data_IF_624577330508
#
_entry.id   IF_624577330508
#
_cell.length_a   1.000
_cell.length_b   1.000
_cell.length_c   1.000
_cell.angle_alpha   90.00
_cell.angle_beta   90.00
_cell.angle_gamma   90.00
#
_symmetry.space_group_name_H-M   'P 1'
#
loop_
_entity.id
_entity.type
_entity.pdbx_description
1 polymer ?
#
# COMPACT_ATOMS: atom_id res chain seq x y z
N UNK A 1 12.84 -25.16 4.24
CA UNK A 1 13.08 -23.96 3.47
C UNK A 1 11.62 -23.44 3.13
N UNK A 2 11.39 -22.19 4.32
CA UNK A 2 9.93 -21.54 3.95
C UNK A 2 9.74 -20.68 2.50
N UNK A 3 9.26 -21.17 2.13
CA UNK A 3 8.64 -20.13 0.70
C UNK A 3 8.53 -18.35 0.60
N UNK A 4 9.22 -17.50 0.82
CA UNK A 4 9.06 -16.27 1.10
C UNK A 4 7.84 -16.10 -0.02
N UNK A 5 7.08 -15.21 0.20
CA UNK A 5 5.76 -14.78 -0.68
C UNK A 5 4.62 -15.60 -1.48
N UNK A 6 4.11 -15.97 -1.43
CA UNK A 6 3.12 -16.99 -1.75
C UNK A 6 2.00 -16.91 -2.03
N UNK A 7 0.92 -16.64 -2.91
CA UNK A 7 -0.50 -16.85 -2.62
C UNK A 7 -1.23 -17.85 -2.77
N UNK A 8 0.18 -19.10 -3.00
CA UNK A 8 0.07 -20.78 -2.50
C UNK A 8 -1.95 -21.48 -1.79
N UNK A 9 -2.31 -21.30 -3.00
CA UNK A 9 -3.46 -21.40 -2.24
C UNK A 9 -3.60 -22.96 -1.62
N UNK A 10 -3.87 -23.01 -0.14
CA UNK A 10 -3.82 -24.16 0.72
C UNK A 10 -4.52 -25.49 0.09
N UNK A 11 -5.63 -25.42 -0.97
CA UNK A 11 -5.62 -26.52 -2.10
C UNK A 11 -6.07 -25.68 -3.38
N UNK A 12 -5.58 -26.25 -4.10
CA UNK A 12 -5.96 -25.65 -5.60
C UNK A 12 -7.35 -25.17 -6.41
N UNK A 13 -7.47 -24.00 -6.36
CA UNK A 13 -9.16 -23.50 -6.90
C UNK A 13 -9.31 -24.61 -8.06
N UNK A 14 -10.90 -24.75 -7.37
CA UNK A 14 -11.66 -24.92 -8.94
C UNK A 14 -11.79 -24.63 -10.04
N UNK A 15 -11.13 -25.35 -11.20
CA UNK A 15 -11.18 -24.66 -12.67
C UNK A 15 -12.39 -24.34 -13.37
N UNK A 16 -12.88 -23.18 -13.29
CA UNK A 16 -13.55 -22.61 -13.64
C UNK A 16 -13.37 -21.18 -14.50
N UNK A 17 -13.85 -20.52 -15.41
CA UNK A 17 -13.47 -19.63 -16.27
C UNK A 17 -15.15 -18.39 -15.77
N UNK A 18 -15.24 -17.50 -15.24
CA UNK A 18 -16.57 -16.86 -14.18
C UNK A 18 -16.90 -15.25 -15.35
N UNK A 19 -18.28 -15.43 -15.96
CA UNK A 19 -17.89 -13.94 -16.75
C UNK A 19 -17.49 -13.18 -15.62
N UNK A 20 -17.66 -11.96 -16.70
CA UNK A 20 -17.94 -10.94 -15.42
C UNK A 20 -19.19 -10.41 -15.37
N UNK A 21 -19.36 -9.54 -14.16
CA UNK A 21 -20.57 -8.82 -13.81
C UNK A 21 -21.54 -8.25 -14.93
N UNK A 22 -22.59 -7.91 -15.24
CA UNK A 22 -23.11 -7.38 -15.83
C UNK A 22 -23.18 -5.63 -16.09
N UNK A 23 -22.80 -4.74 -17.22
CA UNK A 23 -22.33 -3.73 -17.18
C UNK A 23 -22.56 -2.90 -18.44
N UNK A 24 -23.33 -1.68 -18.16
CA UNK A 24 -23.82 -1.16 -19.28
C UNK A 24 -22.74 -0.54 -20.04
N UNK A 25 -22.53 0.26 -21.18
CA UNK A 25 -21.66 0.52 -21.62
C UNK A 25 -20.88 1.44 -21.43
N UNK A 26 -21.03 2.46 -20.62
CA UNK A 26 -20.17 2.78 -19.80
C UNK A 26 -19.40 2.76 -19.19
N UNK A 27 -19.74 1.82 -17.93
CA UNK A 27 -19.06 0.74 -17.08
C UNK A 27 -18.10 -0.03 -17.89
N UNK A 28 -18.55 -0.83 -19.57
CA UNK A 28 -17.66 -1.32 -20.14
C UNK A 28 -16.22 -0.60 -20.40
N UNK A 29 -16.86 0.81 -20.83
CA UNK A 29 -15.82 1.56 -21.39
C UNK A 29 -14.48 1.49 -20.53
N UNK A 30 -14.97 2.27 -19.46
CA UNK A 30 -14.14 2.24 -18.16
C UNK A 30 -13.66 1.16 -17.36
N UNK A 31 -13.94 -0.56 -17.76
CA UNK A 31 -13.31 -1.61 -17.55
C UNK A 31 -12.45 -1.74 -18.30
N UNK A 32 -12.76 -1.52 -20.02
CA UNK A 32 -11.71 -1.64 -20.82
C UNK A 32 -10.60 -0.83 -20.39
N UNK A 33 -10.76 0.56 -20.49
CA UNK A 33 -9.83 1.37 -20.47
C UNK A 33 -8.70 1.28 -18.99
N UNK A 34 -9.10 0.23 -17.97
CA UNK A 34 -8.57 -0.16 -16.56
C UNK A 34 -7.67 -1.38 -17.29
N UNK A 35 -8.56 -2.25 -18.25
CA UNK A 35 -7.50 -3.41 -18.43
C UNK A 35 -6.28 -3.47 -19.70
N UNK A 36 -6.52 -2.43 -20.64
CA UNK A 36 -5.63 -1.93 -20.91
C UNK A 36 -4.85 -1.43 -20.35
N UNK A 37 -5.20 -0.30 -19.49
CA UNK A 37 -3.68 0.19 -18.73
C UNK A 37 -2.87 -0.82 -18.11
N UNK A 38 -3.55 -1.58 -17.56
CA UNK A 38 -2.84 -2.95 -16.62
C UNK A 38 -2.23 -3.85 -17.83
N UNK A 39 -2.77 -4.04 -19.10
CA UNK A 39 -2.06 -4.40 -19.86
C UNK A 39 -0.25 -3.83 -20.39
N UNK A 40 -0.68 -2.59 -21.03
CA UNK A 40 0.51 -1.62 -20.85
C UNK A 40 1.65 -1.31 -20.18
N UNK A 41 0.89 -1.36 -18.42
CA UNK A 41 1.92 -1.49 -17.03
C UNK A 41 2.55 -3.04 -17.03
N UNK A 42 1.94 -4.12 -18.29
CA UNK A 42 3.14 -5.44 -18.05
C UNK A 42 2.42 -6.08 -16.80
N UNK A 43 1.39 -5.39 -16.04
CA UNK A 43 0.52 -6.53 -14.74
C UNK A 43 -0.56 -7.44 -15.62
N UNK A 44 -0.83 -7.20 -16.84
CA UNK A 44 -1.95 -8.80 -17.03
C UNK A 44 -0.54 -8.45 -18.23
N UNK A 45 -0.94 -10.15 -18.65
CA UNK A 45 -0.26 -10.57 -20.05
C UNK A 45 -0.54 -11.64 -20.14
N UNK A 46 -0.73 -11.99 -21.91
CA UNK A 46 -0.95 -13.65 -21.88
C UNK A 46 0.21 -14.67 -20.94
N UNK A 47 -0.87 -15.68 -20.95
CA UNK A 47 0.00 -16.67 -19.85
C UNK A 47 1.23 -17.33 -20.49
N UNK A 48 2.15 -17.69 -19.71
CA UNK A 48 3.33 -18.65 -20.02
C UNK A 48 3.34 -19.49 -20.87
N UNK A 49 3.79 -19.72 -21.90
CA UNK A 49 3.90 -20.74 -23.29
C UNK A 49 3.94 -22.43 -22.47
N UNK A 50 3.14 -22.94 -22.52
CA UNK A 50 2.80 -23.99 -22.06
C UNK A 50 1.80 -24.13 -21.08
N UNK A 51 1.10 -23.37 -20.36
CA UNK A 51 0.15 -23.02 -19.42
C UNK A 51 -0.89 -22.38 -19.86
N UNK A 52 -2.14 -22.69 -18.84
CA UNK A 52 -3.51 -22.23 -19.44
C UNK A 52 -3.97 -21.75 -18.00
N UNK A 53 -5.02 -20.47 -17.81
CA UNK A 53 -5.65 -20.04 -17.31
C UNK A 53 -6.86 -20.85 -16.82
N UNK A 54 -6.89 -21.28 -15.59
CA UNK A 54 -7.68 -22.32 -15.09
C UNK A 54 -8.87 -21.19 -14.25
N UNK A 55 -8.34 -20.20 -13.37
CA UNK A 55 -9.88 -19.45 -12.83
C UNK A 55 -9.20 -18.14 -13.63
N UNK A 56 -10.13 -17.05 -13.74
CA UNK A 56 -9.95 -16.01 -13.27
C UNK A 56 -11.15 -15.07 -12.28
N UNK A 57 -10.79 -13.82 -12.33
CA UNK A 57 -11.16 -12.89 -11.27
C UNK A 57 -12.58 -11.96 -12.00
N UNK A 58 -13.31 -12.37 -12.07
CA UNK A 58 -14.62 -11.39 -12.32
C UNK A 58 -14.34 -10.24 -11.97
N UNK A 59 -14.54 -9.26 -13.38
CA UNK A 59 -14.79 -7.74 -13.26
C UNK A 59 -16.30 -7.62 -12.93
N UNK A 60 -16.32 -6.26 -11.70
CA UNK A 60 -17.51 -5.83 -11.62
C UNK A 60 -16.98 -4.76 -11.59
N UNK A 61 -17.83 -3.50 -11.69
CA UNK A 61 -17.77 -1.70 -11.37
C UNK A 61 -18.75 -1.45 -10.93
N UNK A 62 -18.34 0.19 -9.92
CA UNK A 62 -18.86 0.03 -8.76
C UNK A 62 -18.89 1.76 -9.44
N UNK A 63 -19.63 2.71 -8.63
CA UNK A 63 -19.60 4.09 -8.94
C UNK A 63 -18.32 4.51 -7.64
N UNK A 64 -17.51 5.47 -8.00
CA UNK A 64 -16.81 6.35 -7.04
C UNK A 64 -17.58 7.08 -6.16
N UNK A 65 -17.89 6.77 -5.06
CA UNK A 65 -18.05 7.78 -3.81
C UNK A 65 -17.66 9.13 -4.13
N UNK A 66 -18.45 10.17 -3.95
CA UNK A 66 -18.12 11.70 -4.15
C UNK A 66 -17.66 12.12 -5.44
N UNK A 67 -17.71 10.78 -6.34
CA UNK A 67 -17.34 11.40 -7.59
C UNK A 67 -18.15 11.10 -8.67
N UNK A 68 -18.83 11.33 -9.47
CA UNK A 68 -19.71 11.16 -10.25
C UNK A 68 -19.52 11.47 -11.38
N UNK A 69 -19.78 10.16 -12.44
CA UNK A 69 -18.95 9.66 -13.38
C UNK A 69 -17.95 9.15 -13.62
N UNK A 70 -17.43 8.45 -12.58
CA UNK A 70 -15.94 7.72 -12.24
C UNK A 70 -16.42 6.72 -11.69
N UNK A 71 -16.01 5.92 -11.99
CA UNK A 71 -15.86 4.05 -11.85
C UNK A 71 -14.28 3.81 -11.15
N UNK A 72 -14.53 2.74 -10.19
CA UNK A 72 -13.82 1.37 -10.12
C UNK A 72 -14.26 0.61 -10.54
N UNK A 73 -13.53 -0.14 -10.94
CA UNK A 73 -13.08 -1.58 -11.76
C UNK A 73 -12.75 -2.55 -10.64
N UNK A 74 -12.92 -3.98 -10.35
CA UNK A 74 -12.43 -4.42 -9.15
C UNK A 74 -12.55 -5.77 -9.64
N UNK A 75 -11.50 -6.20 -9.26
CA UNK A 75 -11.77 -8.22 -9.83
C UNK A 75 -11.94 -8.65 -8.11
N UNK A 76 -13.20 -9.03 -8.73
CA UNK A 76 -14.09 -10.37 -7.77
C UNK A 76 -13.06 -11.61 -7.68
N UNK A 77 -12.55 -12.11 -6.36
CA UNK A 77 -11.86 -13.05 -6.26
C UNK A 77 -12.36 -13.90 -5.10
N UNK A 78 -13.75 -13.32 -4.61
CA UNK A 78 -14.77 -14.10 -4.14
C UNK A 78 -15.79 -14.85 -5.19
N UNK A 79 -16.00 -14.19 -5.72
CA UNK A 79 -16.74 -14.65 -7.18
C UNK A 79 -15.77 -15.76 -7.81
N UNK A 80 -14.52 -14.93 -8.30
CA UNK A 80 -13.82 -16.30 -8.93
C UNK A 80 -13.58 -17.50 -7.95
N UNK A 81 -13.65 -17.67 -6.66
CA UNK A 81 -13.71 -18.61 -5.79
C UNK A 81 -11.85 -18.89 -5.28
N UNK A 82 -11.17 -17.73 -5.73
CA UNK A 82 -9.90 -17.93 -5.37
C UNK A 82 -9.13 -17.35 -4.26
N UNK A 83 -9.99 -16.46 -3.64
CA UNK A 83 -9.82 -16.20 -2.15
C UNK A 83 -10.63 -17.67 -0.96
N UNK A 84 -11.05 -18.09 -1.57
CA UNK A 84 -11.87 -19.34 -0.43
C UNK A 84 -10.66 -20.35 -0.51
N UNK A 85 -9.88 -20.57 -1.14
CA UNK A 85 -8.42 -21.43 -1.35
C UNK A 85 -7.05 -20.91 -1.06
N UNK A 86 -7.15 -19.25 -0.14
CA UNK A 86 -5.99 -19.17 -0.25
C UNK A 86 -5.80 -18.94 1.69
N UNK A 87 -4.87 -19.25 2.65
CA UNK A 87 -4.90 -18.69 3.75
C UNK A 87 -4.64 -17.53 3.67
N UNK A 88 -5.14 -16.85 5.45
CA UNK A 88 -5.29 -15.58 5.86
C UNK A 88 -3.61 -15.69 6.74
N UNK A 89 -3.00 -14.49 5.60
CA UNK A 89 -1.64 -13.92 6.27
C UNK A 89 -2.09 -12.44 7.11
N UNK A 90 -2.11 -11.93 8.36
CA UNK A 90 -2.15 -10.95 8.85
C UNK A 90 -1.90 -9.75 8.14
N UNK A 91 -2.42 -8.26 8.34
CA UNK A 91 -1.86 -7.46 8.11
C UNK A 91 -2.14 -6.66 9.01
N UNK A 92 -0.75 -6.17 9.13
CA UNK A 92 -0.34 -5.23 10.42
C UNK A 92 -0.52 -4.01 9.83
N UNK A 93 -1.57 -3.23 10.70
CA UNK A 93 -1.70 -1.57 10.37
C UNK A 93 -1.02 -1.62 11.66
N UNK A 94 -0.53 0.26 11.80
CA UNK A 94 -0.70 0.90 12.99
C UNK A 94 -1.69 1.42 13.14
N UNK A 95 -2.18 1.61 14.47
CA UNK A 95 -3.18 2.50 14.68
C UNK A 95 -3.45 3.48 15.10
N UNK A 96 -4.42 4.49 14.62
CA UNK A 96 -3.90 5.66 14.25
C UNK A 96 -3.94 7.01 15.86
N UNK A 97 -4.66 5.82 16.80
CA UNK A 97 -4.48 6.93 18.03
C UNK A 97 -3.27 6.99 18.68
N UNK A 98 -2.55 5.25 18.55
CA UNK A 98 -1.32 5.37 18.95
C UNK A 98 0.08 6.41 18.21
N UNK A 99 -0.58 6.70 16.85
CA UNK A 99 0.02 7.86 16.15
C UNK A 99 0.44 8.74 16.50
N UNK A 100 -1.04 9.48 16.79
CA UNK A 100 -0.98 10.75 17.47
C UNK A 100 -0.68 11.19 18.70
N UNK A 101 -0.55 9.83 19.70
CA UNK A 101 0.43 10.08 20.99
C UNK A 101 2.25 10.35 20.45
N UNK A 102 2.51 9.88 19.53
CA UNK A 102 3.81 9.69 19.18
C UNK A 102 4.28 10.94 18.40
N UNK A 103 3.43 11.80 18.01
CA UNK A 103 3.62 12.94 17.11
C UNK A 103 3.89 14.47 17.87
N UNK A 104 4.86 14.90 17.29
CA UNK A 104 5.46 16.06 17.95
C UNK A 104 4.76 17.02 17.83
N UNK A 105 4.78 17.58 19.32
CA UNK A 105 3.99 19.05 19.75
C UNK A 105 4.62 20.05 18.48
N UNK A 106 3.29 20.55 18.05
CA UNK A 106 3.56 21.36 16.69
C UNK A 106 4.14 20.95 15.06
N UNK A 107 4.92 19.46 15.28
CA UNK A 107 5.51 19.30 14.50
C UNK A 107 4.97 19.20 12.98
N UNK A 108 5.26 18.86 11.93
CA UNK A 108 4.93 19.06 10.57
C UNK A 108 4.94 17.52 9.64
N UNK A 109 3.73 17.36 8.86
CA UNK A 109 3.30 15.93 8.34
C UNK A 109 2.98 15.82 6.95
N UNK A 110 3.99 15.07 6.50
CA UNK A 110 3.96 15.01 4.89
C UNK A 110 2.87 13.35 4.58
N UNK A 111 2.24 13.53 3.60
CA UNK A 111 1.61 12.53 3.16
C UNK A 111 1.91 11.98 1.97
N UNK A 112 2.08 10.61 1.47
CA UNK A 112 2.64 10.32 0.36
C UNK A 112 1.67 9.44 0.17
N UNK A 113 0.98 8.83 -1.11
CA UNK A 113 0.23 7.53 -1.45
C UNK A 113 0.88 7.45 -2.65
N UNK A 114 1.61 5.87 -2.38
CA UNK A 114 2.06 5.25 -3.90
C UNK A 114 0.96 5.16 -4.49
N UNK A 115 1.26 5.14 -5.65
CA UNK A 115 -0.29 4.78 -7.19
C UNK A 115 -0.08 3.51 -7.43
N UNK A 116 -0.85 2.51 -7.88
CA UNK A 116 -0.88 1.29 -8.06
C UNK A 116 -0.18 0.49 -7.49
N UNK A 117 -0.27 0.13 -5.99
CA UNK A 117 1.05 -0.15 -4.98
C UNK A 117 1.30 -1.42 -5.45
N UNK A 118 0.34 -2.30 -5.45
CA UNK A 118 0.00 -3.98 -5.52
C UNK A 118 0.75 -3.88 -6.60
N UNK A 119 0.27 -3.48 -8.00
CA UNK A 119 0.72 -3.73 -9.42
C UNK A 119 1.98 -3.39 -9.47
N UNK A 120 2.82 -2.71 -8.93
CA UNK A 120 4.68 -2.75 -8.67
C UNK A 120 5.24 -4.06 -8.64
N UNK A 121 4.39 -5.12 -7.34
CA UNK A 121 4.66 -6.70 -7.44
C UNK A 121 4.54 -7.53 -7.76
N UNK A 122 5.56 -8.56 -8.13
CA UNK A 122 5.51 -9.36 -8.97
C UNK A 122 4.35 -10.84 -8.50
N UNK A 123 3.68 -11.23 -9.31
CA UNK A 123 2.96 -12.60 -8.78
C UNK A 123 3.92 -13.99 -9.16
N UNK A 124 4.28 -14.86 -7.98
CA UNK A 124 4.69 -15.98 -8.43
C UNK A 124 4.23 -16.48 -9.63
N UNK A 125 4.84 -17.20 -10.12
CA UNK A 125 4.71 -17.67 -11.76
C UNK A 125 3.70 -18.63 -11.61
N UNK A 126 3.31 -19.71 -10.34
CA UNK A 126 2.78 -20.62 -10.08
C UNK A 126 1.43 -20.76 -9.96
N UNK A 127 1.32 -19.71 -9.33
CA UNK A 127 0.36 -18.86 -9.21
C UNK A 127 -0.66 -18.25 -10.14
N UNK A 128 0.13 -17.61 -11.36
CA UNK A 128 -0.73 -17.21 -12.64
C UNK A 128 -1.72 -18.05 -13.01
N UNK A 129 -1.82 -19.10 -13.25
CA UNK A 129 -2.79 -19.87 -13.64
C UNK A 129 -4.10 -19.76 -13.01
N UNK A 130 -4.27 -19.00 -12.15
CA UNK A 130 -5.14 -19.36 -10.61
C UNK A 130 -5.49 -17.56 -11.16
N UNK A 131 -5.08 -17.12 -11.89
CA UNK A 131 -4.85 -15.49 -11.52
C UNK A 131 -5.35 -15.01 -13.17
N UNK A 132 -6.37 -15.52 -13.58
CA UNK A 132 -6.93 -14.97 -14.69
C UNK A 132 -7.80 -13.87 -15.17
N UNK A 133 -7.52 -12.86 -16.18
CA UNK A 133 -9.02 -11.93 -15.98
C UNK A 133 -9.75 -11.80 -17.29
N UNK A 134 -10.68 -11.69 -17.71
CA UNK A 134 -11.18 -11.92 -18.75
C UNK A 134 -11.53 -10.68 -19.34
N UNK A 135 -11.13 -9.86 -20.39
CA UNK A 135 -11.23 -9.23 -20.71
C UNK A 135 -12.45 -8.37 -21.12
N UNK A 136 -13.30 -7.32 -20.78
CA UNK A 136 -14.23 -6.79 -20.71
C UNK A 136 -15.18 -6.57 -22.26
N UNK A 137 -14.33 -6.70 -23.20
CA UNK A 137 -15.17 -6.49 -24.87
C UNK A 137 -14.20 -7.56 -25.77
N UNK A 138 -12.99 -7.66 -25.91
CA UNK A 138 -12.51 -8.55 -26.84
C UNK A 138 -12.67 -10.55 -25.88
N UNK A 139 -12.81 -10.08 -24.74
CA UNK A 139 -13.46 -11.46 -24.22
C UNK A 139 -11.83 -12.76 -24.01
N UNK A 140 -10.50 -12.08 -24.51
CA UNK A 140 -9.55 -12.57 -24.42
C UNK A 140 -9.21 -12.87 -22.61
N UNK A 141 -8.33 -13.80 -22.46
CA UNK A 141 -8.18 -14.63 -21.22
C UNK A 141 -6.97 -13.86 -20.86
N UNK A 142 -6.32 -13.08 -20.17
CA UNK A 142 -5.11 -12.76 -19.48
C UNK A 142 -4.37 -13.65 -18.53
N UNK A 143 -3.56 -13.35 -17.99
CA UNK A 143 -3.05 -13.61 -16.59
C UNK A 143 -2.71 -12.51 -15.67
N UNK A 144 -2.65 -12.09 -14.54
CA UNK A 144 -2.38 -11.53 -13.79
C UNK A 144 -0.95 -11.89 -13.07
N UNK A 145 0.12 -11.12 -13.79
CA UNK A 145 1.68 -10.68 -12.97
C UNK A 145 2.23 -10.14 -12.40
N UNK A 146 1.39 -9.39 -11.71
CA UNK A 146 1.37 -8.63 -10.31
C UNK A 146 0.28 -9.01 -9.72
N UNK A 147 0.87 -8.00 -8.12
CA UNK A 147 -0.23 -8.70 -7.25
C UNK A 147 -1.85 -8.16 -7.47
N UNK A 148 -2.64 -8.48 -7.66
CA UNK A 148 -4.08 -8.05 -8.23
C UNK A 148 -4.88 -7.54 -6.86
N UNK A 149 -5.53 -6.13 -7.13
CA UNK A 149 -6.70 -5.93 -6.47
C UNK A 149 -7.60 -6.70 -6.27
N UNK A 150 -8.19 -7.19 -4.76
CA UNK A 150 -8.97 -8.49 -4.73
C UNK A 150 -8.51 -9.38 -4.09
N UNK A 151 -7.17 -9.63 -4.19
CA UNK A 151 -6.81 -10.91 -3.94
C UNK A 151 -6.57 -10.83 -2.05
N UNK A 152 -7.16 -12.00 -0.94
CA UNK A 152 -6.75 -11.73 0.11
C UNK A 152 -5.61 -11.06 0.49
N UNK A 153 -4.41 -11.90 0.05
CA UNK A 153 -3.04 -11.98 0.81
C UNK A 153 -2.47 -10.65 -0.52
N UNK A 154 -2.83 -9.68 -1.23
CA UNK A 154 -2.06 -8.68 -1.93
C UNK A 154 -1.94 -8.18 -0.27
N UNK A 155 -2.94 -7.20 0.23
CA UNK A 155 -2.33 -6.73 1.56
C UNK A 155 -1.65 -6.73 2.34
N UNK A 156 -1.57 -7.90 2.78
CA UNK A 156 -0.48 -8.62 3.98
C UNK A 156 1.25 -8.30 2.84
N UNK A 157 1.45 -9.12 1.28
CA UNK A 157 2.26 -9.12 0.98
C UNK A 157 2.94 -7.55 0.98
N UNK A 158 1.67 -6.76 0.23
CA UNK A 158 2.45 -5.23 -0.14
C UNK A 158 2.86 -4.38 1.19
N UNK A 159 1.78 -4.97 2.34
CA UNK A 159 2.29 -4.39 3.67
C UNK A 159 3.57 -4.64 4.07
N UNK A 160 3.95 -5.80 3.84
CA UNK A 160 5.64 -6.74 4.11
C UNK A 160 6.51 -5.76 3.30
N UNK A 161 6.21 -5.51 2.06
CA UNK A 161 7.18 -4.83 1.31
C UNK A 161 7.19 -3.67 1.45
N UNK A 162 6.15 -2.98 1.63
CA UNK A 162 5.83 -1.79 2.15
C UNK A 162 6.76 -1.07 3.52
N UNK A 163 6.70 -1.79 4.22
CA UNK A 163 7.26 -2.24 5.78
C UNK A 163 8.96 -2.70 5.70
N UNK A 164 9.28 -3.52 4.63
CA UNK A 164 10.94 -3.58 4.14
C UNK A 164 11.34 -2.19 3.22
N UNK A 165 10.65 -1.32 2.90
CA UNK A 165 10.97 -0.14 2.10
C UNK A 165 11.13 1.16 3.03
N UNK A 166 10.20 0.85 4.60
CA UNK A 166 10.47 1.77 5.32
C UNK A 166 11.91 1.36 6.03
N UNK A 167 12.08 0.34 6.24
CA UNK A 167 13.49 -0.44 7.08
C UNK A 167 14.34 0.15 5.99
N UNK A 168 14.44 -0.12 4.92
CA UNK A 168 15.63 0.70 3.87
C UNK A 168 15.88 2.24 3.78
N UNK A 169 14.97 3.00 4.11
CA UNK A 169 15.04 4.56 3.84
C UNK A 169 15.06 4.88 5.46
N UNK A 170 14.64 4.02 6.52
CA UNK A 170 15.34 4.53 7.41
C UNK A 170 16.92 3.91 7.92
N UNK A 171 17.36 2.64 6.96
CA UNK A 171 18.67 2.56 7.45
C UNK A 171 19.67 3.43 6.67
N UNK A 172 19.47 3.98 5.29
CA UNK A 172 19.87 4.74 4.41
C UNK A 172 20.24 6.47 5.16
N UNK A 173 19.32 6.78 5.27
CA UNK A 173 19.69 7.97 6.06
C UNK A 173 19.19 8.44 7.56
N UNK A 174 20.42 9.62 8.14
CA UNK A 174 20.79 9.67 9.35
C UNK A 174 19.18 10.47 10.24
N UNK A 175 18.34 11.14 9.73
CA UNK A 175 17.08 11.91 9.79
C UNK A 175 16.16 11.09 10.19
N UNK A 176 16.01 9.73 10.05
CA UNK A 176 14.90 9.02 10.79
C UNK A 176 16.05 7.75 11.99
N UNK A 177 17.14 8.44 12.07
CA UNK A 177 17.87 7.43 13.17
C UNK A 177 18.34 8.44 14.81
N UNK A 178 17.97 7.85 15.15
CA UNK A 178 18.48 8.16 16.93
C UNK A 178 18.86 7.52 18.13
N UNK A 179 19.10 7.86 18.89
CA UNK A 179 19.32 6.81 20.51
C UNK A 179 17.20 7.23 20.66
N UNK A 180 17.30 5.96 21.34
CA UNK A 180 15.92 5.17 22.14
C UNK A 180 16.19 6.00 23.08
N UNK A 181 14.85 6.91 23.33
CA UNK A 181 14.42 7.34 24.81
C UNK A 181 13.05 7.40 24.94
N UNK A 182 12.94 6.37 26.28
CA UNK A 182 11.73 6.89 26.82
C UNK A 182 11.33 7.97 26.72
N UNK A 183 9.74 7.88 26.85
CA UNK A 183 9.32 9.47 26.60
C UNK A 183 7.95 9.64 27.45
N UNK A 184 7.53 9.83 28.74
CA UNK A 184 6.17 8.76 29.02
C UNK A 184 6.29 9.47 30.49
N UNK A 185 4.99 9.36 31.10
CA UNK A 185 4.26 9.97 32.04
C UNK A 185 5.17 9.54 33.54
N UNK A 186 5.86 8.43 33.34
CA UNK A 186 6.78 7.09 33.68
C UNK A 186 8.14 7.73 34.14
N UNK A 187 8.35 8.38 32.95
CA UNK A 187 10.06 8.99 33.22
C UNK A 187 9.90 10.46 33.52
N UNK A 188 8.26 11.19 33.38
CA UNK A 188 8.36 12.12 34.37
C UNK A 188 8.77 11.87 35.79
N UNK A 189 8.19 10.58 36.70
CA UNK A 189 8.25 10.42 37.81
C UNK A 189 9.56 10.43 38.40
N UNK A 190 10.84 10.27 37.52
CA UNK A 190 12.00 9.97 37.11
C UNK A 190 13.11 11.04 36.93
N UNK A 191 14.46 11.57 37.29
CA UNK A 191 15.47 12.27 37.14
C UNK A 191 15.21 13.41 35.18
N UNK A 192 15.17 12.09 34.75
CA UNK A 192 15.07 11.99 32.90
C UNK A 192 14.05 12.83 32.80
N UNK A 193 12.77 13.11 33.37
CA UNK A 193 11.42 14.24 32.64
C UNK A 193 10.84 13.25 31.74
N UNK A 194 9.89 14.21 31.41
CA UNK A 194 8.83 13.80 30.63
C UNK A 194 8.89 15.45 29.41
N UNK A 195 9.13 15.22 28.54
CA UNK A 195 8.84 16.30 27.65
C UNK A 195 7.55 16.42 26.43
N UNK A 196 6.58 17.11 26.83
CA UNK A 196 5.33 16.78 26.23
C UNK A 196 5.40 17.69 24.75
N UNK A 197 6.23 17.73 24.41
CA UNK A 197 7.23 18.39 22.89
C UNK A 197 7.15 17.21 22.23
N UNK A 198 7.83 15.87 22.62
CA UNK A 198 8.88 15.07 21.90
C UNK A 198 7.30 14.04 21.51
N UNK A 199 6.25 13.61 21.80
CA UNK A 199 5.80 12.83 21.40
C UNK A 199 5.96 11.83 22.91
N UNK A 200 4.77 10.90 23.10
CA UNK A 200 4.78 10.36 24.19
C UNK A 200 5.09 8.46 23.73
N UNK A 201 5.63 8.13 24.26
CA UNK A 201 6.40 6.90 24.39
C UNK A 201 7.89 6.86 24.39
N UNK A 202 8.57 5.65 23.29
CA UNK A 202 9.69 5.46 22.89
C UNK A 202 9.63 6.50 21.77
N UNK A 203 10.71 7.20 22.02
CA UNK A 203 11.09 8.74 20.91
C UNK A 203 12.73 8.02 20.46
N UNK A 204 12.63 8.77 18.97
CA UNK A 204 14.46 8.68 18.67
C UNK A 204 14.79 9.71 19.10
N UNK A 205 16.39 9.90 18.89
CA UNK A 205 16.70 11.45 19.41
C UNK A 205 18.12 11.43 18.31
N UNK A 206 17.78 12.07 17.38
CA UNK A 206 19.10 12.18 16.51
C UNK A 206 20.26 13.05 16.68
N UNK A 207 21.13 14.01 16.24
CA UNK A 207 21.59 14.42 16.86
C UNK A 207 21.91 15.79 16.89
N UNK A 208 20.85 16.06 16.09
CA UNK A 208 19.66 17.60 15.93
C UNK A 208 17.88 17.81 16.73
N UNK A 209 18.42 17.08 17.48
CA UNK A 209 16.75 16.51 18.49
C UNK A 209 16.05 15.20 18.11
N UNK A 210 14.64 15.61 17.91
CA UNK A 210 13.78 14.48 17.19
C UNK A 210 14.25 13.84 15.89
N UNK A 211 13.92 12.57 15.61
CA UNK A 211 14.13 12.13 14.48
C UNK A 211 12.89 11.73 13.53
N UNK A 212 12.92 11.74 12.34
CA UNK A 212 11.40 11.52 11.25
C UNK A 212 11.16 10.43 11.64
N UNK A 213 9.59 10.11 11.86
CA UNK A 213 9.16 9.35 12.07
C UNK A 213 8.18 9.14 10.65
N UNK A 214 8.23 7.53 10.32
CA UNK A 214 7.02 7.26 9.27
C UNK A 214 6.53 5.94 9.50
N UNK A 215 5.46 6.28 9.21
CA UNK A 215 4.17 5.15 9.62
C UNK A 215 3.31 5.10 8.26
N UNK A 216 2.95 3.53 8.04
CA UNK A 216 2.85 2.92 6.66
C UNK A 216 1.28 2.49 7.18
N UNK A 217 -0.12 2.47 6.00
CA UNK A 217 -1.35 1.63 6.03
C UNK A 217 -1.11 1.25 4.48
N UNK A 218 -0.59 0.27 3.98
CA UNK A 218 -0.52 -0.31 2.84
C UNK A 218 0.52 0.84 2.09
N UNK A 219 -0.26 1.54 0.91
CA UNK A 219 -0.05 2.37 0.24
C UNK A 219 0.33 3.72 0.32
N UNK A 220 -0.47 4.33 1.61
CA UNK A 220 -0.16 5.24 2.50
C UNK A 220 0.55 5.53 3.32
N UNK A 221 1.68 6.36 3.32
CA UNK A 221 2.80 6.86 4.23
C UNK A 221 2.21 8.01 4.68
N UNK A 222 2.51 8.35 5.94
CA UNK A 222 2.89 9.28 7.04
C UNK A 222 4.19 9.85 6.87
N UNK A 223 4.59 10.74 7.26
CA UNK A 223 6.46 11.02 7.39
C UNK A 223 5.73 12.64 8.32
N UNK A 224 6.52 11.86 9.35
CA UNK A 224 6.50 13.70 10.62
C UNK A 224 7.29 13.30 11.09
N UNK A 225 7.61 14.90 11.44
CA UNK A 225 9.65 15.62 12.18
C UNK A 225 8.61 16.33 12.81
N UNK A 226 9.97 17.18 13.52
CA UNK A 226 9.53 18.23 14.76
C UNK A 226 9.46 19.61 13.83
N UNK A 227 10.19 19.29 12.68
CA UNK A 227 10.68 20.54 12.32
C UNK A 227 9.95 20.79 10.96
N UNK A 228 9.61 21.63 10.32
CA UNK A 228 8.91 21.62 8.52
C UNK A 228 10.35 21.15 7.61
N UNK A 229 12.07 21.99 7.85
CA UNK A 229 12.59 21.36 7.06
C UNK A 229 13.47 20.05 6.83
N UNK A 230 13.35 19.57 8.58
CA UNK A 230 13.12 18.25 8.50
C UNK A 230 12.69 17.28 8.33
N UNK A 231 11.30 17.69 8.26
CA UNK A 231 10.06 16.69 7.53
C UNK A 231 10.16 16.74 6.15
N UNK A 232 10.09 18.24 4.97
CA UNK A 232 10.73 18.13 4.19
C UNK A 232 12.04 16.89 3.52
N UNK A 233 12.91 17.37 4.66
CA UNK A 233 14.69 16.08 3.72
C UNK A 233 14.08 15.09 3.86
N UNK A 234 12.71 14.35 4.96
CA UNK A 234 12.71 13.56 5.26
C UNK A 234 12.20 12.97 3.97
N UNK A 235 10.82 13.71 3.68
CA UNK A 235 10.30 13.61 2.24
C UNK A 235 10.70 13.33 1.17
N UNK A 236 11.86 14.29 0.70
CA UNK A 236 12.48 13.93 -0.11
C UNK A 236 13.57 12.64 -0.35
N UNK A 237 13.85 12.75 1.00
CA UNK A 237 15.05 11.58 0.80
C UNK A 237 13.82 10.02 0.83
N UNK A 238 12.66 9.74 0.89
CA UNK A 238 11.51 8.80 0.89
C UNK A 238 11.73 8.71 -0.50
N UNK A 239 11.16 9.97 -1.14
CA UNK A 239 10.41 9.64 -2.39
C UNK A 239 11.80 10.06 -3.39
N UNK A 240 13.25 9.94 -3.25
CA UNK A 240 14.25 9.72 -3.79
C UNK A 240 14.47 7.81 -3.99
N UNK A 241 14.15 7.35 -2.54
CA UNK A 241 14.00 5.97 -3.01
C UNK A 241 13.51 4.97 -2.93
N UNK A 242 11.90 6.14 -3.21
CA UNK A 242 11.02 4.70 -3.80
C UNK A 242 11.12 5.19 -5.18
N UNK A 243 11.47 6.00 -6.11
CA UNK A 243 12.42 6.18 -7.48
C UNK A 243 13.22 5.08 -7.65
N UNK A 244 13.90 4.81 -6.74
CA UNK A 244 14.83 4.09 -6.68
C UNK A 244 14.60 2.55 -6.88
N UNK A 245 13.58 2.18 -6.20
CA UNK A 245 12.65 0.87 -6.10
C UNK A 245 11.42 0.78 -7.23
N UNK A 246 11.64 1.69 -8.10
CA UNK A 246 10.92 1.65 -8.83
C UNK A 246 9.05 2.08 -8.76
N UNK A 247 9.09 2.71 -7.36
CA UNK A 247 7.74 2.72 -6.92
C UNK A 247 7.16 3.95 -8.11
N UNK A 248 5.50 4.06 -8.22
CA UNK A 248 4.90 5.39 -8.79
C UNK A 248 4.35 6.00 -7.74
N UNK A 249 4.43 7.29 -7.83
CA UNK A 249 3.86 8.21 -6.90
C UNK A 249 2.36 8.80 -7.56
N UNK A 250 1.23 8.98 -7.41
CA UNK A 250 0.00 10.02 -8.21
C UNK A 250 0.40 11.71 -7.08
N UNK A 251 0.87 12.04 -8.30
CA UNK A 251 1.15 13.44 -8.25
C UNK A 251 -0.39 14.48 -7.00
N UNK A 252 -1.02 14.33 -7.43
CA UNK A 252 -2.54 15.13 -7.02
C UNK A 252 -2.66 14.28 -5.23
N UNK A 253 -1.94 13.18 -4.96
CA UNK A 253 -2.01 13.01 -3.58
C UNK A 253 -1.01 13.25 -2.74
N UNK A 254 0.22 13.76 -2.94
CA UNK A 254 1.25 13.78 -2.81
C UNK A 254 1.14 15.07 -2.01
N UNK A 255 0.87 15.48 -0.03
CA UNK A 255 0.71 16.17 0.51
C UNK A 255 2.36 16.46 1.35
N UNK A 256 2.65 17.88 0.75
CA UNK A 256 3.34 18.31 1.35
C UNK A 256 3.84 18.84 2.48
N UNK A 257 4.88 18.90 3.88
CA UNK A 257 4.94 19.11 4.95
C UNK A 257 3.78 20.52 5.59
N UNK A 258 3.27 19.83 5.74
CA UNK A 258 2.16 20.90 6.70
C UNK A 258 2.27 20.72 8.27
N UNK A 259 1.68 21.72 9.25
CA UNK A 259 1.46 21.69 10.73
C UNK A 259 0.52 20.70 11.27
N UNK A 260 0.52 20.37 12.09
CA UNK A 260 -0.12 19.41 12.50
C UNK A 260 -1.45 19.84 12.92
N UNK A 261 -1.69 20.90 13.35
CA UNK A 261 -2.93 21.64 13.66
C UNK A 261 -4.04 22.30 12.60
N UNK A 262 -2.89 21.79 11.42
CA UNK A 262 -4.14 22.38 10.16
C UNK A 262 -4.94 21.26 9.10
N UNK A 263 -3.61 19.68 10.53
CA UNK A 263 -4.18 18.58 9.61
C UNK A 263 -5.63 17.64 10.25
N UNK A 264 -5.62 18.21 11.59
CA UNK A 264 -6.56 17.65 12.38
C UNK A 264 -7.78 18.41 12.17
N UNK A 265 -7.66 19.85 11.76
CA UNK A 265 -9.21 20.54 11.11
C UNK A 265 -9.88 19.90 9.91
N UNK A 266 -8.87 19.30 9.02
CA UNK A 266 -9.44 19.07 7.47
C UNK A 266 -10.07 17.51 7.23
N UNK A 267 -9.71 16.69 7.96
CA UNK A 267 -10.18 15.30 8.09
C UNK A 267 -10.76 15.08 9.60
N UNK A 268 -11.28 15.88 10.13
CA UNK A 268 -12.87 15.80 10.73
C UNK A 268 -14.09 16.49 10.87
#
# INVERSE_FOLDING_TARGET
MSKPNDFSPLEAPEACIRPNAPMDEEMTMAAVEFVNKLVDLGVLRDIDKGRKVLTNAPLFVVSKDGQPGQWRVIADMLRGGQNYCVGQDPVFMPRTAHIVDQMYTGGYSAVVNLSKFFYNFPTHKEDCPYLGLLHPRTKELLAYCGLAMGARNSPAIACQIGLAFVRLVKEKFAVFKGAAKANCYWTGLRDNGFDPKLGYSFILMGQDGGAVHIWVWVDDFLIHGPSHEKTAQGLQFFLDTAVDCGFLFHPKKLVHPSGTGLWLSVNT
#
